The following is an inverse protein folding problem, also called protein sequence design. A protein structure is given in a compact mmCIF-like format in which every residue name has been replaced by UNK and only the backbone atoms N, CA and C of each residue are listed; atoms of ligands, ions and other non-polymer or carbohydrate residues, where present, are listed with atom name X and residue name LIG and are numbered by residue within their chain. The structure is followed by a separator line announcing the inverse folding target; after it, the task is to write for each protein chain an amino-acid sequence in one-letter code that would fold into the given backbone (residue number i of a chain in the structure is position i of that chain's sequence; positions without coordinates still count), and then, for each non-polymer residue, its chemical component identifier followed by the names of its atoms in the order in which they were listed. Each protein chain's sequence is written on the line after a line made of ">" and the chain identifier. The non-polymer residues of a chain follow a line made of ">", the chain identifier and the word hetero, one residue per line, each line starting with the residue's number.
data_IF_350522420182
#
_entry.id   IF_350522420182
#
_cell.length_a   1.000
_cell.length_b   1.000
_cell.length_c   1.000
_cell.angle_alpha   90.00
_cell.angle_beta   90.00
_cell.angle_gamma   90.00
#
_symmetry.space_group_name_H-M   'P 1'
#
loop_
_entity.id
_entity.type
_entity.pdbx_description
1 polymer ?
#
# COMPACT_ATOMS: atom_id res chain seq x y z
N UNK A 1 -4.15 -17.16 4.70
CA UNK A 1 -4.28 -15.02 4.84
C UNK A 1 -3.20 -15.23 5.59
N UNK A 2 -2.09 -13.68 5.36
CA UNK A 2 -1.66 -13.37 5.98
C UNK A 2 -2.26 -12.46 7.24
N UNK A 3 -1.96 -12.48 8.52
CA UNK A 3 -2.15 -11.67 9.25
C UNK A 3 -1.59 -9.87 9.24
N UNK A 4 -2.93 -8.93 9.45
CA UNK A 4 -2.21 -7.70 8.71
C UNK A 4 -3.12 -7.22 10.28
N UNK A 5 -1.92 -6.15 10.97
CA UNK A 5 -2.35 -5.99 11.84
C UNK A 5 -2.18 -4.12 11.75
N UNK A 6 -3.30 -3.31 11.95
CA UNK A 6 -2.95 -1.68 11.63
C UNK A 6 -3.59 -1.51 12.87
N UNK A 7 -2.37 -0.23 13.05
CA UNK A 7 -2.40 0.74 14.07
C UNK A 7 -1.92 2.00 14.12
N UNK A 8 -2.73 2.90 14.58
CA UNK A 8 -2.64 3.94 14.90
C UNK A 8 -1.48 4.29 16.04
N UNK A 9 -0.45 4.88 15.76
CA UNK A 9 0.21 5.08 16.85
C UNK A 9 0.05 6.20 17.27
N UNK A 10 -0.37 6.52 18.93
CA UNK A 10 -0.41 7.41 19.25
C UNK A 10 -0.06 8.57 19.60
N UNK A 11 1.29 8.44 19.63
CA UNK A 11 2.29 9.81 19.88
C UNK A 11 2.41 10.71 18.40
N UNK A 12 2.73 10.01 17.10
CA UNK A 12 2.81 10.11 16.20
C UNK A 12 1.61 10.75 15.20
N UNK A 13 0.54 9.94 15.94
CA UNK A 13 -0.81 10.05 14.74
C UNK A 13 -0.51 9.34 13.75
N UNK A 14 0.62 8.45 12.75
CA UNK A 14 0.80 7.62 11.96
C UNK A 14 0.55 5.87 12.14
N UNK A 15 -0.84 5.96 11.25
CA UNK A 15 -1.07 4.57 10.82
C UNK A 15 0.37 3.80 10.75
N UNK A 16 0.45 2.63 10.95
CA UNK A 16 1.27 1.42 10.96
C UNK A 16 0.83 0.11 10.64
N UNK A 17 1.59 -0.25 9.76
CA UNK A 17 1.16 -1.65 9.33
C UNK A 17 2.22 -2.60 10.16
N UNK A 18 1.78 -3.87 10.35
CA UNK A 18 2.64 -4.52 10.36
C UNK A 18 2.24 -6.33 9.46
N UNK A 19 3.11 -6.91 8.61
CA UNK A 19 2.24 -8.11 8.39
C UNK A 19 3.58 -9.28 8.49
N UNK A 20 4.10 -9.58 7.42
CA UNK A 20 5.64 -10.48 7.69
C UNK A 20 6.72 -9.86 7.50
N UNK A 21 7.87 -10.59 8.20
CA UNK A 21 9.11 -9.68 7.66
C UNK A 21 9.28 -9.33 6.94
N UNK A 22 9.09 -9.90 5.93
CA UNK A 22 9.88 -10.35 4.21
C UNK A 22 9.11 -8.98 3.64
N UNK A 23 8.01 -8.58 4.16
CA UNK A 23 7.19 -7.78 3.10
C UNK A 23 7.10 -6.35 3.56
N UNK A 24 8.32 -5.76 4.26
CA UNK A 24 8.88 -4.86 5.22
C UNK A 24 8.96 -3.57 3.88
N UNK A 25 9.02 -3.61 2.36
CA UNK A 25 8.47 -2.30 1.63
C UNK A 25 7.47 -1.96 1.48
N UNK A 26 6.61 -3.06 1.54
CA UNK A 26 5.16 -3.14 1.23
C UNK A 26 4.67 -2.10 2.15
N UNK A 27 4.77 -2.83 3.76
CA UNK A 27 4.69 -1.89 5.03
C UNK A 27 5.07 -0.19 4.51
N UNK A 28 6.30 -0.19 4.40
CA UNK A 28 6.86 1.07 4.25
C UNK A 28 6.18 1.91 3.17
N UNK A 29 5.78 1.82 1.95
CA UNK A 29 4.87 2.21 0.70
C UNK A 29 3.14 2.60 1.66
N UNK A 30 3.09 1.63 2.57
CA UNK A 30 1.77 2.27 2.91
C UNK A 30 1.93 3.24 3.64
N UNK A 31 2.69 3.17 4.66
CA UNK A 31 3.19 4.23 5.41
C UNK A 31 3.46 5.39 5.24
N UNK A 32 3.76 5.40 4.04
CA UNK A 32 4.78 6.63 3.35
C UNK A 32 4.06 7.50 2.02
N UNK A 33 3.35 6.29 1.10
CA UNK A 33 2.48 7.18 0.13
C UNK A 33 1.69 7.28 0.07
N UNK A 34 0.84 6.25 0.43
CA UNK A 34 -0.93 5.86 0.93
C UNK A 34 -0.84 6.93 2.68
N UNK A 35 -0.07 7.25 2.96
CA UNK A 35 -0.39 7.85 4.54
C UNK A 35 -1.11 8.97 4.63
N UNK A 36 -2.28 8.73 5.22
CA UNK A 36 -3.56 9.76 5.46
C UNK A 36 -4.29 10.07 3.82
N UNK A 37 -3.88 9.24 3.01
CA UNK A 37 -4.17 9.68 1.69
C UNK A 37 -5.25 8.87 1.26
N UNK A 38 -6.54 8.91 1.54
CA UNK A 38 -8.05 8.37 0.73
C UNK A 38 -8.13 8.09 -0.25
N UNK A 39 -7.91 9.45 -1.09
CA UNK A 39 -8.01 10.00 -2.57
C UNK A 39 -7.30 8.67 -3.44
N UNK A 40 -5.79 8.73 -3.06
CA UNK A 40 -4.60 7.64 -3.85
C UNK A 40 -5.11 6.05 -3.82
N UNK A 41 -5.50 5.75 -2.25
CA UNK A 41 -6.10 4.63 -1.79
C UNK A 41 -7.39 4.10 -2.88
N UNK A 42 -8.32 5.01 -3.04
CA UNK A 42 -9.96 4.99 -3.68
C UNK A 42 -9.50 4.81 -5.40
N UNK A 43 -8.37 5.33 -6.14
CA UNK A 43 -7.96 5.53 -6.69
C UNK A 43 -7.12 4.17 -7.41
N UNK A 44 -6.05 3.59 -6.78
CA UNK A 44 -5.23 2.50 -6.63
C UNK A 44 -6.52 1.75 -6.70
N UNK A 45 -7.65 1.17 -5.68
CA UNK A 45 -8.56 0.57 -5.78
C UNK A 45 -9.01 0.45 -7.20
N UNK A 46 -9.52 1.61 -7.57
CA UNK A 46 -9.81 1.87 -8.97
C UNK A 46 -9.19 0.88 -10.39
N UNK A 47 -7.96 0.83 -10.15
CA UNK A 47 -6.73 0.44 -10.95
C UNK A 47 -6.83 -1.01 -10.74
N UNK A 48 -7.76 -2.00 -10.35
CA UNK A 48 -7.37 -3.11 -10.49
C UNK A 48 -7.20 -3.54 -11.86
N UNK A 49 -5.68 -3.64 -12.30
CA UNK A 49 -5.27 -4.67 -13.30
C UNK A 49 -6.03 -5.41 -14.09
N UNK A 50 -6.73 -6.12 -13.11
CA UNK A 50 -7.49 -7.51 -13.61
C UNK A 50 -8.39 -7.26 -14.56
N UNK A 51 -8.92 -6.03 -13.95
CA UNK A 51 -10.22 -5.38 -14.70
C UNK A 51 -10.02 -4.78 -15.73
N UNK A 52 -9.54 -4.08 -16.23
CA UNK A 52 -8.60 -3.36 -17.29
C UNK A 52 -7.66 -4.18 -18.47
N UNK A 53 -6.87 -5.06 -17.78
CA UNK A 53 -5.57 -6.18 -18.61
C UNK A 53 -4.23 -5.29 -19.11
N UNK A 54 -3.89 -4.18 -18.23
CA UNK A 54 -2.97 -2.93 -18.53
C UNK A 54 -2.06 -3.25 -17.09
N UNK A 55 -0.47 -3.54 -17.48
CA UNK A 55 -0.38 -3.01 -16.56
C UNK A 55 -0.22 -1.48 -15.76
N UNK A 56 0.05 -1.06 -14.72
CA UNK A 56 0.08 0.57 -13.75
C UNK A 56 1.02 0.66 -13.03
N UNK A 57 1.36 1.85 -13.56
CA UNK A 57 3.18 2.57 -12.83
C UNK A 57 2.37 3.61 -11.72
N UNK A 58 2.92 3.70 -10.83
CA UNK A 58 2.72 5.53 -9.90
C UNK A 58 3.83 5.33 -9.33
N UNK A 59 4.13 6.37 -9.29
CA UNK A 59 5.50 7.36 -8.80
C UNK A 59 5.17 7.91 -7.53
N UNK A 60 5.80 7.52 -6.24
CA UNK A 60 5.29 8.50 -4.74
C UNK A 60 7.04 8.62 -4.90
N UNK A 61 6.87 9.42 -3.35
CA UNK A 61 7.72 10.12 -2.76
C UNK A 61 8.97 9.45 -3.00
N UNK A 62 9.07 8.15 -2.20
CA UNK A 62 9.91 7.77 -1.52
C UNK A 62 10.11 6.18 -2.37
N UNK A 63 9.05 5.52 -3.15
CA UNK A 63 9.16 4.32 -3.84
C UNK A 63 7.67 4.02 -5.30
N UNK A 64 8.37 3.64 -5.90
CA UNK A 64 7.46 3.52 -7.28
C UNK A 64 6.34 1.62 -7.19
N UNK A 65 5.52 2.11 -7.47
CA UNK A 65 4.40 0.91 -7.76
C UNK A 65 4.16 0.77 -9.09
N UNK A 66 4.67 -0.52 -9.33
CA UNK A 66 4.23 -1.41 -10.46
C UNK A 66 3.10 -2.33 -10.19
N UNK A 67 1.63 -2.12 -10.53
CA UNK A 67 0.92 -3.44 -10.87
C UNK A 67 0.84 -3.78 -11.96
N UNK A 68 1.23 -5.34 -12.57
CA UNK A 68 0.56 -6.40 -13.34
C UNK A 68 -1.01 -6.54 -13.01
N UNK A 69 -1.46 -7.69 -13.62
CA UNK A 69 -2.75 -8.40 -13.91
C UNK A 69 -2.43 -9.25 -12.34
N UNK A 70 -1.63 -9.96 -12.35
CA UNK A 70 -1.37 -10.66 -11.18
C UNK A 70 -0.18 -10.76 -10.14
N UNK A 71 0.69 -9.46 -9.83
CA UNK A 71 1.57 -9.03 -8.85
C UNK A 71 1.66 -7.69 -8.67
N UNK A 72 2.08 -7.30 -7.76
CA UNK A 72 2.60 -6.16 -7.22
C UNK A 72 4.03 -6.02 -7.35
N UNK A 73 4.91 -4.72 -7.88
CA UNK A 73 6.13 -4.68 -7.68
C UNK A 73 6.56 -3.25 -6.97
N UNK A 74 7.04 -3.15 -5.57
CA UNK A 74 7.46 -2.02 -5.13
C UNK A 74 8.83 -1.83 -4.70
N UNK A 75 9.22 -0.39 -6.14
CA UNK A 75 10.74 -0.26 -6.20
C UNK A 75 11.15 1.11 -5.22
N UNK A 76 12.17 0.68 -4.52
CA UNK A 76 12.89 1.86 -3.77
C UNK A 76 13.08 2.89 -4.66
N UNK A 77 13.06 4.43 -4.69
CA UNK A 77 13.54 5.67 -5.23
C UNK A 77 14.54 5.97 -5.04
N UNK A 78 15.61 7.02 -6.13
CA UNK A 78 16.82 7.66 -5.52
C UNK A 78 17.97 6.63 -4.54
N UNK A 79 18.41 6.93 -4.10
CA UNK A 79 19.21 6.25 -3.33
C UNK A 79 19.33 5.06 -2.76
N UNK A 80 17.85 4.89 -2.58
CA UNK A 80 17.72 3.42 -1.81
C UNK A 80 18.14 2.25 -2.34
N UNK A 81 19.36 1.52 -2.11
CA UNK A 81 20.03 0.33 -2.99
C UNK A 81 19.12 -0.71 -2.59
N UNK A 82 18.15 -0.88 -1.39
CA UNK A 82 17.16 -2.05 -0.99
C UNK A 82 16.76 -2.72 -2.47
N UNK A 83 16.61 -4.10 -3.00
CA UNK A 83 15.71 -4.37 -3.69
C UNK A 83 14.67 -4.31 -4.21
N UNK A 84 13.83 -4.45 -5.20
CA UNK A 84 12.23 -4.18 -5.12
C UNK A 84 11.55 -5.35 -4.42
N UNK A 85 10.35 -5.07 -4.24
CA UNK A 85 9.97 -6.05 -3.36
C UNK A 85 8.91 -6.68 -4.06
N UNK A 86 8.40 -7.57 -4.25
CA UNK A 86 7.75 -8.28 -5.38
C UNK A 86 6.38 -9.51 -4.62
N UNK A 87 4.85 -9.14 -5.04
CA UNK A 87 4.08 -10.11 -4.72
C UNK A 87 2.78 -10.30 -5.27
N UNK A 88 1.84 -11.37 -4.94
CA UNK A 88 0.96 -10.96 -5.44
C UNK A 88 -0.04 -9.52 -5.71
N UNK A 89 -0.87 -9.56 -6.78
CA UNK A 89 -1.75 -8.17 -6.63
C UNK A 89 -2.72 -8.46 -5.34
N UNK A 90 -3.24 -9.59 -5.33
CA UNK A 90 -4.70 -10.03 -4.38
C UNK A 90 -4.37 -9.55 -2.87
N UNK A 91 -2.84 -10.06 -2.87
CA UNK A 91 -2.07 -9.39 -1.28
C UNK A 91 -1.92 -7.77 -1.37
N UNK A 92 -1.59 -7.08 -2.56
CA UNK A 92 -1.54 -5.40 -2.41
C UNK A 92 -2.98 -5.36 -1.99
N UNK A 93 -3.89 -5.65 -2.49
CA UNK A 93 -5.15 -5.14 -2.66
C UNK A 93 -6.22 -5.53 -1.35
N UNK A 94 -5.70 -6.48 -1.05
CA UNK A 94 -6.20 -7.22 0.76
C UNK A 94 -5.64 -6.13 1.47
N UNK A 95 -4.83 -6.11 1.40
CA UNK A 95 -3.70 -4.74 2.45
C UNK A 95 -4.60 -3.23 2.16
N UNK A 96 -4.66 -2.24 0.85
CA UNK A 96 -5.58 -1.60 0.37
C UNK A 96 -6.93 -1.54 0.74
N UNK A 97 -7.73 -2.51 0.54
CA UNK A 97 -8.98 -2.44 1.17
C UNK A 97 -8.78 -2.47 3.04
N UNK A 98 -8.56 -3.20 3.57
CA UNK A 98 -7.97 -2.56 4.82
C UNK A 98 -7.64 -1.21 5.40
N UNK A 99 -6.69 -0.80 4.72
CA UNK A 99 -5.77 0.28 5.10
C UNK A 99 -6.72 1.20 4.70
N UNK A 100 -7.80 1.64 3.65
CA UNK A 100 -8.93 2.39 3.22
C UNK A 100 -10.17 2.28 4.01
N UNK A 101 -10.07 1.07 5.03
CA UNK A 101 -11.94 1.07 5.43
C UNK A 101 -11.34 1.52 6.65
N UNK A 102 -9.84 1.55 7.64
CA UNK A 102 -9.61 1.98 8.44
C UNK A 102 -9.65 3.56 8.66
N UNK A 103 -8.79 4.22 7.53
CA UNK A 103 -9.26 5.62 7.01
C UNK A 103 -10.52 5.96 7.29
N UNK A 104 -11.34 5.34 6.51
CA UNK A 104 -12.86 5.85 5.85
C UNK A 104 -13.33 5.79 7.79
N UNK A 105 -13.32 4.60 8.50
CA UNK A 105 -14.14 4.98 9.57
C UNK A 105 -13.62 6.06 11.07
N UNK A 106 -12.43 6.85 10.94
CA UNK A 106 -11.94 7.83 11.49
C UNK A 106 -12.31 8.95 11.02
N UNK A 107 -12.56 9.28 9.71
CA UNK A 107 -13.55 10.42 9.40
C UNK A 107 -14.73 10.04 9.42
N UNK A 108 -15.06 9.30 9.82
CA UNK A 108 -16.96 8.68 10.67
C UNK A 108 -17.26 9.27 11.74
N UNK A 109 -16.17 9.75 12.53
CA UNK A 109 -16.04 10.05 14.24
C UNK A 109 -15.53 11.38 14.54
N UNK A 110 -16.03 12.31 13.40
CA UNK A 110 -15.96 13.81 13.66
C UNK A 110 -17.41 14.26 13.24
#
# INVERSE_FOLDING_TARGET
>A
MQEILLIRDINSGLIKVKILPENKLLEEFFETEIQDDLALADYLMSKDAGRNGNDYEITGNAFSLTLTTDRYIISPLYEDKRAPQEGPSVDFFTLLSRWRHFLKNENSET
#
